data_IF_383476422615
#
_entry.id   IF_383476422615
#
_cell.length_a   1.000
_cell.length_b   1.000
_cell.length_c   1.000
_cell.angle_alpha   90.00
_cell.angle_beta   90.00
_cell.angle_gamma   90.00
#
_symmetry.space_group_name_H-M   'P 1'
#
loop_
_entity.id
_entity.type
_entity.pdbx_description
1 polymer ?
#
# COMPACT_ATOMS: atom_id res chain seq x y z
N UNK A 1 -28.63 -11.32 -16.10
CA UNK A 1 -29.19 -10.22 -15.67
C UNK A 1 -28.28 -10.30 -14.25
N UNK A 2 -27.05 -9.25 -13.56
CA UNK A 2 -26.35 -9.82 -12.74
C UNK A 2 -26.66 -9.13 -11.49
N UNK A 3 -27.41 -9.27 -10.02
CA UNK A 3 -27.87 -8.50 -9.54
C UNK A 3 -27.26 -8.61 -8.15
N UNK A 4 -25.95 -8.09 -8.49
CA UNK A 4 -24.74 -8.86 -7.33
C UNK A 4 -24.69 -6.68 -6.51
N UNK A 5 -25.65 -6.81 -5.52
CA UNK A 5 -25.10 -5.42 -4.69
C UNK A 5 -23.47 -5.67 -3.75
N UNK A 6 -22.62 -5.02 -4.10
CA UNK A 6 -21.31 -4.86 -3.31
C UNK A 6 -21.38 -4.39 -1.95
N UNK A 7 -20.99 -5.49 -1.11
CA UNK A 7 -21.37 -4.57 0.15
C UNK A 7 -20.32 -4.45 0.54
N UNK A 8 -19.95 -2.93 1.02
CA UNK A 8 -19.12 -2.47 1.23
C UNK A 8 -18.79 -2.75 3.09
N UNK A 9 -17.79 -3.24 3.91
CA UNK A 9 -18.08 -3.24 5.12
C UNK A 9 -16.88 -2.20 6.25
N UNK A 10 -16.69 -1.80 6.83
CA UNK A 10 -16.40 -0.27 7.80
C UNK A 10 -14.98 -1.95 8.00
N UNK A 11 -14.14 -1.12 7.93
CA UNK A 11 -11.93 -1.96 8.83
C UNK A 11 -12.60 -1.59 10.30
N UNK A 12 -12.60 -2.12 11.21
CA UNK A 12 -12.40 -1.78 12.10
C UNK A 12 -11.20 -2.36 13.44
N UNK A 13 -9.84 -1.98 12.22
CA UNK A 13 -8.90 -2.09 13.05
C UNK A 13 -8.41 -0.59 13.15
N UNK A 14 -7.40 -1.26 14.18
CA UNK A 14 -6.82 0.12 14.95
C UNK A 14 -5.55 0.09 14.46
N UNK A 15 -5.38 1.57 13.12
CA UNK A 15 -4.06 2.05 12.66
C UNK A 15 -3.27 3.05 13.55
N UNK A 16 -2.32 2.21 14.37
CA UNK A 16 -1.29 3.09 14.91
C UNK A 16 -0.35 4.28 13.94
N UNK A 17 -0.98 5.45 14.23
CA UNK A 17 -0.65 6.83 14.25
C UNK A 17 0.54 7.38 14.37
N UNK A 18 1.69 7.76 13.30
CA UNK A 18 2.89 8.76 14.20
C UNK A 18 3.89 7.53 14.14
N UNK A 19 3.96 6.00 13.10
CA UNK A 19 4.97 5.34 13.00
C UNK A 19 6.37 6.10 11.76
N UNK A 20 7.19 6.17 12.39
CA UNK A 20 8.39 6.94 11.69
C UNK A 20 9.32 5.32 11.52
N UNK A 21 9.65 5.31 9.86
CA UNK A 21 10.11 4.79 9.59
C UNK A 21 11.55 5.09 8.99
N UNK A 22 12.71 5.04 8.77
CA UNK A 22 13.49 5.96 9.19
C UNK A 22 13.80 5.90 6.92
N UNK A 23 14.90 6.51 6.42
CA UNK A 23 14.85 6.39 5.32
C UNK A 23 16.40 5.08 4.93
N UNK A 24 16.92 4.79 5.69
CA UNK A 24 17.53 3.24 6.17
C UNK A 24 16.33 2.56 5.77
N UNK A 25 15.54 2.29 6.70
CA UNK A 25 14.45 0.71 6.37
C UNK A 25 13.89 1.08 4.93
N UNK A 26 13.43 2.22 4.07
CA UNK A 26 13.07 2.65 3.29
C UNK A 26 13.45 2.11 2.27
N UNK A 27 14.81 2.21 2.31
CA UNK A 27 15.69 2.11 0.89
C UNK A 27 15.98 0.50 0.98
N UNK A 28 15.53 -0.40 2.46
CA UNK A 28 15.81 -1.54 2.19
C UNK A 28 14.61 -2.17 1.37
N UNK A 29 13.40 -1.41 1.29
CA UNK A 29 12.14 -1.99 0.38
C UNK A 29 12.66 -2.20 -1.11
N UNK A 30 12.24 -3.18 -1.70
CA UNK A 30 11.96 -3.45 -3.32
C UNK A 30 11.18 -2.65 -4.42
N UNK A 31 11.03 -1.25 -4.06
CA UNK A 31 9.87 -0.24 -4.44
C UNK A 31 10.19 -0.20 -5.56
N UNK A 32 9.36 -0.47 -6.61
CA UNK A 32 9.16 0.13 -7.87
C UNK A 32 7.98 0.99 -8.22
N UNK A 33 8.36 2.41 -8.94
CA UNK A 33 7.88 3.47 -8.56
C UNK A 33 6.92 3.21 -10.02
N UNK A 34 5.62 3.30 -10.81
CA UNK A 34 5.47 4.00 -11.97
C UNK A 34 5.59 4.90 -12.35
N UNK A 35 5.49 4.73 -13.94
CA UNK A 35 6.21 6.03 -14.82
C UNK A 35 4.83 6.92 -14.62
N UNK A 36 3.63 6.31 -14.47
CA UNK A 36 2.41 7.53 -14.32
C UNK A 36 2.56 7.42 -12.95
N UNK A 37 2.69 8.63 -12.63
CA UNK A 37 2.69 9.32 -11.02
C UNK A 37 3.31 8.08 -10.12
N UNK A 38 4.65 7.75 -9.85
CA UNK A 38 5.40 6.86 -9.27
C UNK A 38 5.16 7.30 -7.37
N UNK A 39 4.71 8.91 -6.93
CA UNK A 39 4.36 9.20 -6.02
C UNK A 39 3.07 8.51 -5.21
N UNK A 40 2.15 8.14 -6.42
CA UNK A 40 0.87 7.15 -5.80
C UNK A 40 0.89 5.75 -6.19
N UNK A 41 1.58 5.69 -7.76
CA UNK A 41 1.53 3.91 -7.84
C UNK A 41 3.00 3.41 -7.90
N UNK A 42 2.86 2.21 -7.14
CA UNK A 42 4.17 1.61 -7.03
C UNK A 42 4.11 -0.03 -6.73
N UNK A 43 5.26 -0.75 -7.02
CA UNK A 43 5.15 -2.29 -7.25
C UNK A 43 6.47 -2.58 -5.43
N UNK A 44 5.35 -2.75 -4.62
CA UNK A 44 6.57 -4.19 -3.81
C UNK A 44 6.91 -4.95 -3.81
N UNK A 45 8.04 -5.47 -4.42
CA UNK A 45 8.38 -6.73 -4.72
C UNK A 45 8.72 -7.62 -3.88
N UNK A 46 9.32 -8.89 -3.62
CA UNK A 46 9.82 -9.85 -2.47
C UNK A 46 11.56 -9.38 -2.87
N UNK A 47 12.43 -9.66 -1.92
CA UNK A 47 13.27 -9.56 -2.22
C UNK A 47 13.87 -10.69 -1.75
N UNK A 48 14.88 -11.91 -2.79
CA UNK A 48 14.60 -12.59 -2.62
C UNK A 48 16.26 -13.21 -2.18
#
# INVERSE_FOLDING_TARGET
MFTGREQAKLDEKEYKKGIKVSDKELEKINIKKDEFHGEWNYVISPIK
#
